data_IF_701271124448
#
_entry.id   IF_701271124448
#
_cell.length_a   1.000
_cell.length_b   1.000
_cell.length_c   1.000
_cell.angle_alpha   90.00
_cell.angle_beta   90.00
_cell.angle_gamma   90.00
#
_symmetry.space_group_name_H-M   'P 1'
#
loop_
_entity.id
_entity.type
_entity.pdbx_description
1 polymer ?
#
# COMPACT_ATOMS: atom_id res chain seq x y z
N UNK A 1 25.06 10.32 2.53
CA UNK A 1 24.52 10.40 1.32
C UNK A 1 23.02 9.46 1.17
N UNK A 2 22.03 10.37 0.55
CA UNK A 2 20.66 9.96 0.20
C UNK A 2 20.54 9.36 -0.88
N UNK A 3 19.94 7.91 -0.42
CA UNK A 3 19.72 7.11 -1.74
C UNK A 3 19.24 7.15 -2.92
N UNK A 4 18.23 8.08 -2.65
CA UNK A 4 17.47 7.86 -3.84
C UNK A 4 17.44 8.81 -5.16
N UNK A 5 18.80 9.06 -5.44
CA UNK A 5 19.36 10.07 -6.42
C UNK A 5 19.53 9.81 -8.15
N UNK A 6 19.82 8.40 -8.30
CA UNK A 6 20.11 7.99 -9.12
C UNK A 6 18.80 6.45 -9.82
N UNK A 7 17.66 7.43 -10.61
CA UNK A 7 16.68 6.77 -11.61
C UNK A 7 16.86 7.80 -12.68
N UNK A 8 17.28 8.37 -13.64
CA UNK A 8 16.87 8.31 -14.88
C UNK A 8 18.02 8.56 -15.90
N UNK A 9 18.28 7.40 -16.37
CA UNK A 9 18.83 7.17 -17.76
C UNK A 9 18.20 5.82 -18.14
N UNK A 10 17.85 5.74 -19.62
CA UNK A 10 17.90 4.63 -20.42
C UNK A 10 16.53 3.92 -20.84
N UNK A 11 15.33 4.39 -21.33
CA UNK A 11 14.66 4.51 -22.04
C UNK A 11 14.66 4.70 -23.52
N UNK A 12 15.51 5.13 -24.39
CA UNK A 12 15.58 5.67 -25.48
C UNK A 12 15.18 4.65 -26.48
N UNK A 13 14.07 4.49 -27.09
CA UNK A 13 13.01 3.21 -28.31
C UNK A 13 13.76 4.29 -29.47
N UNK A 14 14.36 3.24 -29.99
CA UNK A 14 14.61 3.25 -31.80
C UNK A 14 13.60 2.69 -32.81
N UNK A 15 13.20 3.31 -33.51
CA UNK A 15 12.02 3.36 -34.09
C UNK A 15 12.76 2.15 -35.65
N UNK A 16 12.17 1.11 -35.82
CA UNK A 16 12.38 0.64 -36.97
C UNK A 16 10.99 0.25 -37.59
N UNK A 17 10.88 0.50 -38.53
CA UNK A 17 9.96 -0.05 -39.66
C UNK A 17 10.04 -1.37 -39.82
N UNK A 18 9.21 -2.16 -40.18
CA UNK A 18 8.95 -2.94 -41.48
C UNK A 18 7.56 -3.56 -41.85
N UNK A 19 7.42 -3.53 -42.96
CA UNK A 19 6.32 -3.96 -43.48
C UNK A 19 5.92 -5.26 -43.76
N UNK A 20 4.80 -6.28 -43.98
CA UNK A 20 4.71 -7.33 -44.78
C UNK A 20 4.84 -8.78 -43.77
N UNK A 21 4.00 -9.82 -43.94
CA UNK A 21 3.06 -10.18 -44.84
C UNK A 21 1.91 -10.88 -43.71
N UNK A 22 0.86 -10.68 -44.06
CA UNK A 22 -0.66 -11.88 -43.93
C UNK A 22 -0.38 -12.96 -44.80
N UNK A 23 -0.51 -14.69 -43.96
CA UNK A 23 -1.63 -15.01 -44.23
C UNK A 23 -2.21 -16.04 -43.76
N UNK A 24 -3.76 -16.40 -43.47
CA UNK A 24 -4.27 -17.52 -43.05
C UNK A 24 -5.25 -17.25 -41.90
N UNK A 25 -6.20 -16.98 -41.96
CA UNK A 25 -7.61 -17.51 -41.22
C UNK A 25 -8.00 -19.10 -41.43
N UNK A 26 -8.23 -19.52 -40.26
CA UNK A 26 -9.61 -20.50 -40.03
C UNK A 26 -10.54 -20.16 -39.50
N UNK A 27 -12.08 -20.52 -39.65
CA UNK A 27 -12.82 -19.69 -38.94
C UNK A 27 -13.48 -20.31 -38.00
N UNK A 28 -14.20 -20.09 -36.79
CA UNK A 28 -14.86 -20.76 -35.63
C UNK A 28 -15.54 -21.75 -35.89
N UNK A 29 -15.72 -22.32 -34.86
CA UNK A 29 -17.32 -23.61 -34.90
C UNK A 29 -17.42 -23.17 -33.35
N UNK A 30 -18.27 -24.01 -32.66
CA UNK A 30 -19.55 -22.99 -31.71
C UNK A 30 -19.22 -23.60 -30.32
N UNK A 31 -20.23 -22.85 -29.31
CA UNK A 31 -20.25 -22.60 -27.69
C UNK A 31 -21.28 -23.57 -27.87
N UNK A 32 -21.53 -24.36 -26.56
CA UNK A 32 -22.70 -24.51 -25.96
C UNK A 32 -23.23 -24.19 -25.27
N UNK A 33 -24.59 -23.66 -25.42
CA UNK A 33 -25.48 -22.87 -24.65
C UNK A 33 -25.77 -23.28 -22.76
N UNK A 34 -25.63 -23.08 -21.75
CA UNK A 34 -25.89 -24.21 -20.66
C UNK A 34 -27.20 -22.56 -20.03
N UNK A 35 -28.28 -23.62 -20.02
CA UNK A 35 -29.29 -22.82 -19.60
C UNK A 35 -29.35 -22.48 -17.61
N UNK A 36 -29.65 -21.66 -17.22
CA UNK A 36 -29.73 -21.15 -15.96
C UNK A 36 -30.57 -22.13 -15.25
N UNK A 37 -30.03 -22.80 -13.91
CA UNK A 37 -30.86 -24.01 -13.33
C UNK A 37 -31.60 -23.05 -12.25
N UNK A 38 -33.05 -22.99 -12.23
CA UNK A 38 -34.03 -22.55 -10.79
C UNK A 38 -33.62 -23.33 -9.70
N UNK A 39 -33.44 -22.66 -8.52
CA UNK A 39 -33.46 -22.80 -7.04
C UNK A 39 -34.83 -22.13 -6.80
N UNK A 40 -35.12 -23.08 -5.89
CA UNK A 40 -36.37 -22.61 -5.05
C UNK A 40 -36.07 -21.27 -3.59
N UNK A 41 -37.16 -20.01 -4.41
CA UNK A 41 -37.86 -19.35 -2.95
C UNK A 41 -38.30 -19.51 -1.56
N UNK A 42 -37.90 -19.54 -0.82
CA UNK A 42 -38.40 -20.20 0.45
C UNK A 42 -39.11 -18.81 0.97
N UNK A 43 -40.42 -18.66 1.25
CA UNK A 43 -41.19 -18.26 2.04
C UNK A 43 -40.91 -17.38 3.67
N UNK A 44 -40.60 -16.37 3.99
CA UNK A 44 -41.27 -16.05 5.39
C UNK A 44 -42.15 -14.66 5.08
N UNK A 45 -43.10 -15.49 5.90
CA UNK A 45 -44.22 -14.85 6.09
C UNK A 45 -44.32 -13.05 6.94
N UNK A 46 -45.07 -12.12 6.52
CA UNK A 46 -45.59 -11.43 7.51
C UNK A 46 -45.67 -11.21 8.71
N UNK A 47 -45.03 -9.81 9.75
CA UNK A 47 -45.91 -9.34 10.43
C UNK A 47 -46.04 -7.98 10.58
N UNK A 48 -46.87 -7.54 10.71
CA UNK A 48 -47.86 -6.02 10.78
C UNK A 48 -46.99 -5.32 11.39
N UNK A 49 -46.65 -3.60 10.80
CA UNK A 49 -47.61 -2.62 11.82
C UNK A 49 -47.64 -2.29 13.28
N UNK A 50 -46.92 -1.18 13.41
CA UNK A 50 -47.66 -0.04 14.14
C UNK A 50 -46.64 1.04 14.00
N UNK A 51 -47.85 2.17 13.34
CA UNK A 51 -47.38 3.56 13.38
C UNK A 51 -47.63 4.36 14.01
N UNK A 52 -46.90 5.66 14.50
CA UNK A 52 -47.53 6.45 14.73
C UNK A 52 -47.88 7.74 13.93
N UNK A 53 -48.86 8.49 13.50
CA UNK A 53 -49.24 9.84 12.77
C UNK A 53 -48.48 10.58 14.03
N UNK A 54 -48.15 11.84 13.91
CA UNK A 54 -48.46 12.98 13.83
C UNK A 54 -48.49 14.65 12.82
N UNK A 55 -49.02 15.11 12.67
CA UNK A 55 -49.07 15.96 11.93
C UNK A 55 -49.32 16.91 12.56
N UNK A 56 -48.80 18.43 12.62
CA UNK A 56 -49.36 19.51 12.19
C UNK A 56 -48.79 21.02 12.26
N UNK A 57 -48.98 21.60 11.33
CA UNK A 57 -48.65 23.02 11.10
C UNK A 57 -48.24 24.17 12.35
N UNK A 58 -47.42 24.54 12.06
CA UNK A 58 -47.29 25.77 13.08
C UNK A 58 -46.48 27.01 11.81
N UNK A 59 -46.78 28.31 11.15
CA UNK A 59 -45.82 29.08 10.62
C UNK A 59 -45.41 29.87 11.43
N UNK A 60 -44.10 30.16 11.47
CA UNK A 60 -43.36 31.17 12.13
C UNK A 60 -42.23 32.12 11.29
N UNK A 61 -43.16 33.20 10.62
CA UNK A 61 -41.64 34.26 10.15
C UNK A 61 -41.12 34.61 11.32
N UNK A 62 -39.70 34.70 11.00
CA UNK A 62 -39.33 35.70 11.51
C UNK A 62 -38.20 36.65 10.67
N UNK A 63 -39.23 38.02 10.85
CA UNK A 63 -38.41 39.19 10.42
C UNK A 63 -37.25 39.41 11.02
N UNK A 64 -36.49 39.39 10.34
CA UNK A 64 -34.41 40.35 10.86
C UNK A 64 -34.78 41.26 10.14
N UNK A 65 -34.85 42.44 10.86
CA UNK A 65 -34.94 43.64 10.54
C UNK A 65 -33.77 44.52 10.58
N UNK A 66 -33.31 44.81 9.09
CA UNK A 66 -32.37 45.63 8.94
C UNK A 66 -32.09 47.14 9.59
N UNK A 67 -31.01 47.22 9.91
CA UNK A 67 -31.10 48.93 10.49
C UNK A 67 -30.50 49.59 9.38
N UNK A 68 -31.02 50.66 8.89
CA UNK A 68 -30.61 51.91 7.57
C UNK A 68 -29.83 53.17 8.37
N UNK A 69 -28.24 53.02 7.31
CA UNK A 69 -27.47 54.18 7.49
C UNK A 69 -26.67 54.82 8.38
N UNK A 70 -25.45 54.63 8.66
CA UNK A 70 -25.36 56.06 9.34
C UNK A 70 -23.45 55.95 8.47
N UNK A 71 -23.64 56.66 7.39
CA UNK A 71 -22.26 57.52 6.54
C UNK A 71 -21.39 58.45 7.89
N UNK A 72 -19.85 57.53 7.13
CA UNK A 72 -18.94 58.19 7.81
C UNK A 72 -17.81 58.02 6.84
N UNK A 73 -16.98 58.91 6.00
CA UNK A 73 -16.05 58.94 4.96
C UNK A 73 -14.93 58.41 5.65
N UNK A 74 -14.26 58.07 5.00
CA UNK A 74 -12.45 58.18 5.05
C UNK A 74 -11.44 57.01 5.63
N UNK A 75 -11.96 56.09 5.65
CA UNK A 75 -11.10 55.26 5.76
C UNK A 75 -10.39 54.10 4.60
N UNK A 76 -9.25 54.51 4.30
CA UNK A 76 -8.30 54.22 3.56
C UNK A 76 -8.11 52.28 3.97
N UNK A 77 -9.18 51.74 3.01
CA UNK A 77 -9.14 50.05 3.47
C UNK A 77 -7.74 50.06 3.09
N UNK A 78 -6.68 49.39 3.88
CA UNK A 78 -5.44 48.95 3.52
C UNK A 78 -5.77 47.32 2.89
N UNK A 79 -5.84 47.51 0.95
CA UNK A 79 -6.40 46.58 0.50
C UNK A 79 -4.79 45.62 0.97
N UNK A 80 -5.21 44.17 1.77
CA UNK A 80 -4.18 43.23 2.31
C UNK A 80 -4.06 42.43 0.90
N UNK A 81 -3.07 42.19 0.41
CA UNK A 81 -2.76 41.82 -0.78
C UNK A 81 -3.40 40.25 -0.32
N UNK A 82 -4.31 40.02 -1.12
CA UNK A 82 -5.17 38.72 -0.82
C UNK A 82 -3.71 37.57 -1.44
N UNK A 83 -3.80 36.86 0.11
CA UNK A 83 -2.65 35.78 0.37
C UNK A 83 -2.52 34.78 -1.29
N UNK A 84 -1.70 34.51 -1.69
CA UNK A 84 -1.47 34.02 -3.02
C UNK A 84 -2.32 32.76 -2.94
N UNK A 85 -3.14 31.90 -2.95
CA UNK A 85 -3.13 30.65 -3.15
C UNK A 85 -1.84 29.74 -3.42
N UNK A 86 -1.60 29.04 -2.49
CA UNK A 86 -0.86 28.21 -1.94
C UNK A 86 -0.91 27.14 -3.39
N UNK A 87 0.68 27.51 -4.70
CA UNK A 87 1.13 26.60 -5.87
C UNK A 87 1.78 25.60 -5.36
N UNK A 88 2.12 24.81 -6.56
CA UNK A 88 2.88 23.74 -6.43
C UNK A 88 4.85 24.88 -6.55
N UNK A 89 4.56 25.69 -7.10
CA UNK A 89 5.40 26.23 -7.32
C UNK A 89 6.20 27.01 -6.09
N UNK A 90 5.21 27.89 -5.21
CA UNK A 90 5.01 28.18 -4.15
C UNK A 90 5.81 27.49 -3.04
N UNK A 91 5.44 26.14 -2.82
CA UNK A 91 6.27 25.31 -1.77
C UNK A 91 7.08 24.91 -2.05
N UNK A 92 7.65 24.59 -3.14
CA UNK A 92 8.54 23.77 -3.67
C UNK A 92 9.96 23.88 -2.97
N UNK A 93 10.31 25.26 -2.84
CA UNK A 93 11.12 25.37 -2.41
C UNK A 93 11.64 25.09 -0.69
N UNK A 94 10.44 24.90 0.07
CA UNK A 94 10.50 24.51 1.41
C UNK A 94 10.34 22.72 1.30
N UNK A 95 10.26 22.23 0.35
CA UNK A 95 10.55 20.79 0.56
C UNK A 95 11.88 20.57 0.44
N UNK A 96 12.56 19.22 1.74
CA UNK A 96 13.53 18.83 1.26
C UNK A 96 13.48 17.25 0.65
N UNK A 97 14.50 16.83 -0.03
CA UNK A 97 14.69 15.51 -0.14
C UNK A 97 14.00 14.56 0.83
N UNK A 98 13.97 14.56 1.97
CA UNK A 98 13.19 13.48 2.66
C UNK A 98 12.14 13.77 3.12
N UNK A 99 11.24 14.51 2.42
CA UNK A 99 9.91 15.17 2.42
C UNK A 99 9.33 14.48 0.69
N UNK A 100 10.73 14.30 -0.24
CA UNK A 100 10.18 14.08 -1.17
C UNK A 100 9.91 12.49 -1.15
N UNK A 101 11.11 11.76 -0.31
CA UNK A 101 10.93 10.56 -0.46
C UNK A 101 9.53 10.38 0.47
N UNK A 102 8.98 10.95 1.26
CA UNK A 102 7.84 10.56 2.30
C UNK A 102 6.74 10.75 0.81
N UNK A 103 6.80 12.06 0.51
CA UNK A 103 5.21 11.96 -0.33
C UNK A 103 5.56 11.04 -2.11
N UNK A 104 6.58 10.71 -1.81
CA UNK A 104 6.63 9.20 -3.38
C UNK A 104 6.34 7.99 -2.39
N UNK A 105 6.99 7.53 -1.12
CA UNK A 105 6.18 6.84 0.05
C UNK A 105 4.44 6.39 -0.03
N UNK A 106 4.06 7.89 -0.36
CA UNK A 106 2.63 8.17 0.25
C UNK A 106 1.99 7.84 -1.07
N UNK A 107 2.16 8.61 -2.04
CA UNK A 107 1.77 8.20 -3.72
C UNK A 107 1.73 7.26 -3.95
N UNK A 108 2.99 6.09 -3.33
CA UNK A 108 2.91 4.05 -3.91
C UNK A 108 2.06 3.46 -3.07
N UNK A 109 2.16 3.68 -1.30
CA UNK A 109 1.61 2.87 -0.53
C UNK A 109 0.41 3.43 0.21
N UNK A 110 -0.61 4.61 -0.46
CA UNK A 110 -1.11 5.03 0.12
C UNK A 110 -1.44 5.89 1.43
N UNK A 111 -1.22 5.11 2.46
CA UNK A 111 -1.27 5.53 3.62
C UNK A 111 0.27 5.23 4.72
N UNK A 112 0.40 5.69 5.68
CA UNK A 112 1.36 5.74 6.83
C UNK A 112 0.93 6.55 8.11
N UNK A 113 1.00 5.35 9.52
CA UNK A 113 1.09 6.14 10.73
C UNK A 113 2.53 6.95 11.43
N UNK A 114 2.33 7.81 11.96
CA UNK A 114 3.38 8.55 12.79
C UNK A 114 4.06 8.00 13.17
N UNK A 115 4.25 6.66 13.22
CA UNK A 115 5.35 5.83 13.88
C UNK A 115 5.96 4.78 12.78
N UNK A 116 5.26 4.83 11.68
CA UNK A 116 6.19 3.85 10.72
C UNK A 116 6.72 5.08 9.71
N UNK A 117 6.22 6.15 9.68
CA UNK A 117 7.17 7.65 9.14
C UNK A 117 8.74 7.72 9.86
N UNK A 118 8.40 7.92 11.22
CA UNK A 118 8.99 8.14 12.46
C UNK A 118 10.53 7.49 12.28
N UNK A 119 10.13 6.00 12.26
CA UNK A 119 10.91 4.71 12.24
C UNK A 119 11.84 5.03 10.33
N UNK A 120 10.92 4.94 9.60
CA UNK A 120 11.51 5.42 8.61
C UNK A 120 12.79 6.13 8.18
N UNK A 121 12.23 7.39 8.39
CA UNK A 121 12.73 8.90 7.92
C UNK A 121 13.12 10.02 9.10
N UNK A 122 13.08 9.45 10.57
CA UNK A 122 13.86 10.28 11.23
C UNK A 122 14.41 9.90 12.53
N UNK A 123 15.50 10.65 13.29
CA UNK A 123 15.86 10.08 14.61
C UNK A 123 15.39 10.25 15.28
N UNK A 124 13.92 11.48 16.09
CA UNK A 124 13.27 11.58 17.11
C UNK A 124 11.80 11.70 16.55
N UNK A 125 10.73 11.05 17.28
CA UNK A 125 9.16 11.53 17.22
C UNK A 125 8.52 12.58 17.22
N UNK A 126 9.50 13.62 17.62
CA UNK A 126 9.30 14.90 18.28
C UNK A 126 9.33 15.83 16.69
N UNK A 127 10.73 15.34 16.45
CA UNK A 127 10.99 16.24 15.23
C UNK A 127 10.03 15.72 13.92
N UNK A 128 9.40 14.58 13.81
CA UNK A 128 8.78 14.02 12.97
C UNK A 128 7.46 14.60 12.92
N UNK A 129 6.49 14.96 13.96
CA UNK A 129 5.39 15.38 14.23
C UNK A 129 5.76 16.56 13.83
N UNK A 130 6.52 17.68 13.85
CA UNK A 130 6.87 18.93 14.13
C UNK A 130 6.81 18.96 12.11
N UNK A 131 7.28 18.56 11.64
CA UNK A 131 7.54 18.32 10.39
C UNK A 131 6.51 18.10 9.62
N UNK A 132 5.89 16.61 10.19
CA UNK A 132 4.35 16.62 9.72
C UNK A 132 3.19 17.50 9.50
N UNK A 133 3.07 18.58 10.87
CA UNK A 133 2.37 19.63 10.88
C UNK A 133 2.97 20.38 10.30
N UNK A 134 3.94 21.09 9.76
CA UNK A 134 4.52 21.53 8.36
C UNK A 134 3.93 21.51 7.28
N UNK A 135 4.24 20.47 7.13
CA UNK A 135 3.92 19.46 5.73
C UNK A 135 2.73 19.80 5.78
N UNK A 136 1.68 19.28 6.45
CA UNK A 136 0.14 19.46 6.76
C UNK A 136 0.13 21.21 5.97
N UNK A 137 0.06 21.96 6.61
CA UNK A 137 -0.04 23.20 6.28
C UNK A 137 0.21 23.52 5.64
N UNK A 138 1.24 23.41 4.76
CA UNK A 138 1.56 23.85 3.45
C UNK A 138 0.33 22.62 2.45
N UNK A 139 -0.84 22.13 2.64
CA UNK A 139 -0.95 21.10 1.69
C UNK A 139 -0.17 19.93 1.43
N UNK A 140 0.74 19.39 1.66
CA UNK A 140 1.68 18.62 1.46
C UNK A 140 0.97 17.24 1.97
N UNK A 141 0.81 17.46 2.66
CA UNK A 141 0.06 16.12 3.49
C UNK A 141 -1.17 16.46 3.99
N UNK A 142 -1.86 15.14 4.00
CA UNK A 142 -3.09 15.30 5.00
C UNK A 142 -3.45 13.95 5.69
N UNK A 143 -4.60 14.43 6.68
CA UNK A 143 -4.23 13.19 7.64
C UNK A 143 -5.88 13.06 7.87
N UNK A 144 -6.19 11.32 8.47
CA UNK A 144 -7.14 11.25 8.85
C UNK A 144 -6.89 10.14 10.12
N UNK A 145 -7.89 10.15 11.11
CA UNK A 145 -7.48 9.09 12.36
C UNK A 145 -9.55 8.08 12.61
N UNK A 146 -9.28 6.81 11.79
CA UNK A 146 -9.95 5.81 12.26
C UNK A 146 -11.06 5.71 13.19
N UNK A 147 -12.10 5.75 13.51
CA UNK A 147 -12.75 5.97 14.64
C UNK A 147 -12.73 4.64 15.40
N UNK A 148 -12.75 4.56 16.28
CA UNK A 148 -13.08 2.60 16.88
C UNK A 148 -14.27 3.15 17.17
N UNK A 149 -15.20 2.85 16.68
CA UNK A 149 -16.75 2.12 17.44
C UNK A 149 -17.18 2.02 18.79
N UNK A 150 -16.33 0.78 18.52
CA UNK A 150 -16.49 -0.34 20.24
C UNK A 150 -15.54 0.37 21.31
N UNK A 151 -14.42 1.42 21.16
CA UNK A 151 -13.99 2.25 22.22
C UNK A 151 -14.38 3.48 22.27
N UNK A 152 -15.04 4.33 21.31
CA UNK A 152 -15.38 5.61 20.70
C UNK A 152 -14.28 6.38 20.63
N UNK A 153 -12.88 5.79 20.47
CA UNK A 153 -11.72 6.51 20.80
C UNK A 153 -11.51 6.54 19.13
N UNK A 154 -10.55 7.68 18.89
CA UNK A 154 -10.08 8.02 17.49
C UNK A 154 -8.45 7.40 17.95
N UNK A 155 -8.26 6.74 16.58
CA UNK A 155 -6.85 5.86 16.39
C UNK A 155 -5.71 6.92 16.68
N UNK A 156 -4.83 6.55 15.56
CA UNK A 156 -3.39 7.31 15.28
C UNK A 156 -3.64 8.18 14.27
N UNK A 157 -3.10 9.05 13.89
CA UNK A 157 -2.83 10.13 12.38
C UNK A 157 -2.47 8.87 11.42
N UNK A 158 -3.07 8.49 9.99
CA UNK A 158 -2.87 7.87 9.01
C UNK A 158 -2.37 9.16 8.21
N UNK A 159 -1.66 9.63 7.52
CA UNK A 159 -0.97 10.30 6.91
C UNK A 159 -1.44 10.03 5.19
N UNK A 160 -1.56 10.81 4.48
CA UNK A 160 -1.80 10.89 3.32
C UNK A 160 -1.54 11.70 2.75
N UNK A 161 -0.93 11.74 1.19
CA UNK A 161 -1.24 13.22 -0.17
C UNK A 161 -1.97 14.09 0.69
N UNK A 162 -1.39 15.30 0.17
CA UNK A 162 -2.35 16.22 0.77
C UNK A 162 -2.49 16.76 -0.94
N UNK A 163 -3.11 17.67 -1.34
CA UNK A 163 -3.21 18.51 -2.56
C UNK A 163 -2.37 18.32 -3.25
N UNK A 164 -1.77 19.58 -2.90
CA UNK A 164 -0.01 20.29 -3.31
C UNK A 164 0.90 19.27 -3.12
N UNK A 165 0.67 18.05 -2.23
CA UNK A 165 1.66 17.06 -2.39
C UNK A 165 1.44 16.06 -3.18
N UNK A 166 0.13 15.83 -3.79
CA UNK A 166 -0.07 14.80 -5.17
C UNK A 166 0.25 15.38 -6.27
N UNK A 167 0.24 17.08 -6.14
CA UNK A 167 0.38 17.55 -7.58
C UNK A 167 1.66 17.51 -7.97
N UNK A 168 2.85 17.92 -6.96
CA UNK A 168 4.34 17.86 -6.64
C UNK A 168 5.04 16.74 -7.10
N UNK A 169 3.91 15.15 -6.86
CA UNK A 169 4.23 14.06 -7.30
C UNK A 169 4.19 13.82 -8.76
N UNK A 170 2.99 14.12 -9.04
CA UNK A 170 2.16 14.08 -10.34
C UNK A 170 3.28 15.17 -12.05
N UNK A 171 3.68 15.83 -11.35
CA UNK A 171 4.76 16.82 -11.95
C UNK A 171 6.01 16.44 -11.92
N UNK A 172 6.70 15.54 -10.98
CA UNK A 172 7.86 15.14 -10.70
C UNK A 172 7.84 14.07 -11.84
N UNK A 173 6.55 13.12 -12.42
CA UNK A 173 6.51 12.39 -12.79
C UNK A 173 6.27 12.45 -14.28
N UNK A 174 6.10 13.90 -14.74
CA UNK A 174 5.20 14.19 -15.90
C UNK A 174 3.61 13.84 -16.45
N UNK A 175 3.06 13.37 -14.89
CA UNK A 175 1.56 13.34 -14.79
C UNK A 175 0.54 14.18 -14.37
N UNK A 176 -0.31 14.35 -15.36
CA UNK A 176 -1.39 15.17 -14.78
C UNK A 176 -1.42 15.66 -13.75
N UNK A 177 -1.96 16.81 -13.19
CA UNK A 177 -2.03 17.32 -12.30
C UNK A 177 -3.37 17.20 -11.44
N UNK A 178 -3.57 16.12 -10.01
CA UNK A 178 -5.05 15.21 -9.92
C UNK A 178 -5.77 16.82 -8.98
N UNK A 179 -6.99 16.61 -10.05
CA UNK A 179 -7.84 18.00 -9.08
C UNK A 179 -7.97 17.57 -6.95
N UNK A 180 -7.87 18.52 -6.64
CA UNK A 180 -8.45 18.07 -5.21
C UNK A 180 -9.41 17.52 -4.72
N UNK A 181 -10.41 17.39 -5.15
CA UNK A 181 -12.24 15.85 -5.28
C UNK A 181 -11.18 14.63 -5.64
N UNK A 182 -10.53 14.75 -6.21
CA UNK A 182 -9.80 13.41 -6.67
C UNK A 182 -9.02 12.91 -5.48
N UNK A 183 -8.21 13.47 -5.21
CA UNK A 183 -7.28 13.57 -3.86
C UNK A 183 -8.07 13.20 -2.46
N UNK A 184 -9.03 14.27 -2.17
CA UNK A 184 -9.94 14.24 -1.15
C UNK A 184 -10.83 12.86 -0.91
N UNK A 185 -11.45 12.07 -2.13
CA UNK A 185 -12.15 10.97 -2.29
C UNK A 185 -11.03 9.75 -2.36
N UNK A 186 -9.64 9.66 -2.92
CA UNK A 186 -8.61 8.77 -2.64
C UNK A 186 -8.23 8.53 -0.81
N UNK A 187 -8.18 9.75 -0.17
CA UNK A 187 -8.20 10.07 1.59
C UNK A 187 -9.54 8.94 1.85
N UNK A 188 -10.66 9.41 1.64
CA UNK A 188 -11.53 8.83 2.09
C UNK A 188 -12.17 7.67 2.13
N UNK A 189 -11.69 7.01 0.34
CA UNK A 189 -11.56 5.62 0.05
C UNK A 189 -11.03 5.10 1.61
N UNK A 190 -9.88 5.15 1.63
CA UNK A 190 -9.00 4.78 2.35
C UNK A 190 -9.55 4.90 4.12
N UNK A 191 -9.82 5.86 4.38
CA UNK A 191 -10.66 5.79 5.91
C UNK A 191 -11.93 5.37 6.01
N UNK A 192 -12.44 4.81 5.12
CA UNK A 192 -13.40 3.99 5.20
C UNK A 192 -13.32 2.56 4.87
N UNK A 193 -11.63 2.39 4.18
CA UNK A 193 -11.51 0.40 3.56
C UNK A 193 -11.76 0.06 4.79
N UNK A 194 -12.04 -1.20 4.83
CA UNK A 194 -12.40 -2.96 5.69
C UNK A 194 -11.00 -2.90 5.81
N UNK A 195 -10.29 -3.11 4.80
CA UNK A 195 -8.81 -3.36 4.63
C UNK A 195 -7.30 -2.59 5.09
N UNK A 196 -8.30 -1.32 5.66
CA UNK A 196 -7.36 -0.66 6.41
C UNK A 196 -6.26 -1.33 7.24
N UNK A 197 -6.25 -1.94 8.28
CA UNK A 197 -5.80 -2.74 9.00
C UNK A 197 -4.68 -3.51 8.56
N UNK A 198 -5.13 -4.02 7.06
CA UNK A 198 -4.19 -5.10 6.54
C UNK A 198 -2.82 -4.01 5.76
N UNK A 199 -3.19 -3.46 5.15
CA UNK A 199 -2.47 -2.51 4.73
C UNK A 199 -1.70 -1.78 5.24
N UNK A 200 -1.97 -1.28 6.57
CA UNK A 200 -1.12 -0.54 7.77
C UNK A 200 0.22 -1.54 7.94
N UNK A 201 -0.40 -2.78 8.00
CA UNK A 201 0.27 -4.09 9.11
C UNK A 201 1.75 -4.38 6.87
N UNK A 202 1.24 -3.79 6.57
CA UNK A 202 2.20 -4.27 4.79
C UNK A 202 3.34 -3.56 5.28
N UNK A 203 2.52 -2.11 5.55
CA UNK A 203 3.56 -0.84 5.69
C UNK A 203 4.55 -0.60 6.70
N UNK A 204 3.99 -1.50 7.86
CA UNK A 204 5.02 -1.79 8.95
C UNK A 204 5.75 -2.60 8.78
N UNK A 205 5.41 -3.47 7.67
CA UNK A 205 6.57 -4.73 7.38
C UNK A 205 7.70 -4.26 6.71
N UNK A 206 7.82 -3.78 5.82
CA UNK A 206 8.35 -2.52 5.52
C UNK A 206 9.33 -1.59 6.00
N UNK A 207 8.59 -0.32 6.49
CA UNK A 207 8.60 0.55 7.20
C UNK A 207 9.17 -0.20 8.50
N UNK A 208 9.63 -1.36 8.98
CA UNK A 208 10.44 -2.05 10.18
C UNK A 208 11.93 -2.32 9.01
N UNK A 209 12.08 -2.88 8.08
CA UNK A 209 12.78 -2.86 7.20
C UNK A 209 13.63 -1.80 7.14
N UNK A 210 12.97 -1.01 6.59
CA UNK A 210 13.79 0.66 6.33
C UNK A 210 14.35 0.94 7.67
N UNK A 211 13.73 0.59 8.79
CA UNK A 211 14.18 1.53 10.11
C UNK A 211 15.33 0.45 10.32
N UNK A 212 15.42 -0.77 10.30
CA UNK A 212 16.84 -1.07 10.67
C UNK A 212 17.92 -1.14 10.08
N UNK A 213 17.63 -1.29 8.21
CA UNK A 213 18.62 -0.40 7.47
C UNK A 213 19.43 0.40 7.72
N UNK A 214 18.36 1.84 8.45
CA UNK A 214 19.08 2.57 9.18
C UNK A 214 20.16 2.60 10.21
N UNK A 215 19.91 1.99 11.17
CA UNK A 215 20.52 1.68 12.16
C UNK A 215 21.59 0.41 12.58
N UNK A 216 21.67 -0.62 11.11
CA UNK A 216 22.34 -1.67 10.65
C UNK A 216 23.12 -1.64 9.17
N UNK A 217 23.19 -0.74 8.44
CA UNK A 217 23.39 -0.67 6.90
C UNK A 217 24.33 -1.69 6.81
N UNK A 218 25.05 -2.42 7.52
CA UNK A 218 26.24 -3.75 7.32
C UNK A 218 25.35 -4.89 7.13
N UNK A 219 24.04 -4.66 7.13
CA UNK A 219 22.76 -6.28 6.91
C UNK A 219 22.45 -5.87 6.31
N UNK A 220 22.27 -4.66 5.01
CA UNK A 220 21.84 -4.64 4.14
C UNK A 220 20.73 -3.43 4.13
N UNK A 221 19.55 -3.58 2.81
CA UNK A 221 19.12 -2.52 2.99
C UNK A 221 17.83 -2.73 1.78
N UNK A 222 16.46 -2.29 2.29
CA UNK A 222 15.50 -1.96 1.07
C UNK A 222 15.73 -1.39 0.18
N UNK A 223 16.49 -1.84 -0.78
CA UNK A 223 16.74 -1.42 -1.91
C UNK A 223 15.39 -1.10 -2.55
N UNK A 224 14.30 -1.70 -3.05
CA UNK A 224 12.87 -1.53 -3.88
C UNK A 224 11.90 -1.90 -2.69
N UNK A 225 10.58 -0.93 -2.70
CA UNK A 225 9.28 -1.80 -2.37
C UNK A 225 8.05 -1.10 -3.23
N UNK A 226 7.47 -2.40 -3.68
CA UNK A 226 6.67 -1.94 -4.53
C UNK A 226 4.78 -2.28 -3.56
N UNK A 227 4.00 -1.68 -3.87
CA UNK A 227 2.90 -1.50 -3.47
C UNK A 227 1.88 -2.92 -3.84
N UNK A 228 1.08 -3.85 -3.62
CA UNK A 228 0.28 -4.32 -4.17
C UNK A 228 -0.38 -4.28 -5.91
N UNK A 229 -0.50 -2.81 -5.82
CA UNK A 229 -1.19 -2.49 -6.99
C UNK A 229 0.29 -2.16 -8.54
N UNK A 230 1.35 -1.68 -7.87
CA UNK A 230 2.69 -2.00 -8.72
C UNK A 230 3.24 -3.06 -8.83
N UNK A 231 2.89 -4.21 -8.10
CA UNK A 231 3.16 -5.25 -7.93
C UNK A 231 2.61 -6.03 -9.11
N UNK A 232 1.42 -6.04 -8.75
CA UNK A 232 0.20 -6.71 -9.60
C UNK A 232 0.79 -6.41 -11.21
N UNK A 233 0.84 -4.91 -11.30
CA UNK A 233 1.20 -4.46 -12.89
C UNK A 233 2.23 -4.68 -13.76
N UNK A 234 3.66 -4.98 -12.35
CA UNK A 234 4.77 -5.38 -12.89
C UNK A 234 5.30 -7.11 -13.43
N UNK A 235 4.01 -7.16 -13.02
CA UNK A 235 3.78 -9.08 -13.49
C UNK A 235 2.79 -9.42 -14.22
N UNK A 236 1.83 -8.35 -14.75
CA UNK A 236 0.99 -9.12 -15.78
C UNK A 236 -0.31 -9.10 -15.02
N UNK A 237 -1.08 -8.60 -13.56
CA UNK A 237 -1.74 -9.64 -13.30
C UNK A 237 -1.94 -10.95 -12.86
N UNK A 238 -0.69 -11.46 -12.91
CA UNK A 238 -0.69 -12.91 -12.47
C UNK A 238 -0.43 -13.45 -11.50
N UNK A 239 -0.11 -12.55 -10.92
CA UNK A 239 -0.06 -12.49 -8.90
C UNK A 239 -0.37 -11.80 -8.54
N UNK A 240 -1.04 -11.80 -7.05
CA UNK A 240 -1.64 -10.91 -6.21
C UNK A 240 -0.51 -10.84 -4.70
N UNK A 241 0.74 -10.24 -4.84
CA UNK A 241 1.58 -9.87 -3.18
C UNK A 241 0.63 -8.52 -3.10
N UNK A 242 1.08 -8.78 -1.50
CA UNK A 242 0.56 -7.99 -0.69
C UNK A 242 1.65 -6.60 -0.99
N UNK A 243 2.77 -6.75 -0.78
CA UNK A 243 3.98 -5.92 -1.35
C UNK A 243 4.96 -6.95 -1.86
N UNK A 244 6.28 -6.18 -3.07
CA UNK A 244 7.26 -7.00 -3.29
C UNK A 244 8.30 -6.10 -2.52
N UNK A 245 9.15 -6.50 -2.67
CA UNK A 245 10.72 -5.48 -1.96
C UNK A 245 11.97 -6.25 -2.55
N UNK A 246 13.22 -6.00 -2.46
CA UNK A 246 14.77 -6.34 -2.55
C UNK A 246 15.25 -5.63 -1.44
N UNK A 247 15.84 -6.64 -0.73
CA UNK A 247 16.67 -6.56 -0.04
C UNK A 247 18.45 -6.83 -0.19
N UNK A 248 19.17 -5.24 0.00
CA UNK A 248 19.91 -5.95 -0.62
C UNK A 248 20.87 -6.14 0.63
N UNK A 249 21.52 -7.19 0.78
CA UNK A 249 22.53 -7.35 1.66
C UNK A 249 24.04 -7.75 1.23
N UNK A 250 25.23 -8.22 2.04
CA UNK A 250 26.01 -7.85 1.86
C UNK A 250 26.51 -9.48 0.88
N UNK A 251 25.88 -10.55 0.95
CA UNK A 251 25.54 -11.56 -0.48
C UNK A 251 24.90 -11.34 -1.38
N UNK A 252 24.23 -9.93 -1.48
CA UNK A 252 23.43 -9.63 -2.68
C UNK A 252 22.72 -9.26 -2.41
N UNK A 253 21.72 -8.94 -3.78
CA UNK A 253 20.40 -8.46 -3.74
C UNK A 253 18.92 -9.74 -3.65
N UNK A 254 17.95 -9.73 -2.79
CA UNK A 254 17.15 -11.10 -2.47
C UNK A 254 16.40 -10.40 -2.77
N UNK A 255 15.35 -10.63 -3.97
CA UNK A 255 13.50 -10.45 -3.98
C UNK A 255 12.47 -11.01 -3.50
N UNK A 256 12.01 -10.64 -2.73
CA UNK A 256 10.90 -11.08 -2.18
C UNK A 256 9.80 -10.85 -2.86
N UNK A 257 8.24 -11.64 -2.66
CA UNK A 257 7.06 -11.68 -2.66
C UNK A 257 6.29 -11.23 -1.39
N UNK A 258 5.87 -10.56 -0.68
CA UNK A 258 4.99 -10.37 0.87
C UNK A 258 3.13 -11.02 0.91
N UNK A 259 3.32 -11.65 2.25
CA UNK A 259 1.84 -11.86 2.01
C UNK A 259 1.68 -11.82 3.36
N UNK A 260 0.58 -10.88 3.69
CA UNK A 260 0.59 -10.72 5.15
C UNK A 260 -0.79 -11.27 5.85
N UNK A 261 -0.72 -12.13 6.41
CA UNK A 261 -1.48 -12.83 7.12
C UNK A 261 -2.33 -11.40 8.66
N UNK A 262 -3.56 -11.21 8.59
CA UNK A 262 -3.94 -10.38 9.66
C UNK A 262 -4.75 -11.12 10.85
N UNK A 263 -4.67 -12.51 10.24
CA UNK A 263 -5.67 -13.67 11.58
C UNK A 263 -7.03 -13.64 11.46
N UNK A 264 -7.85 -12.57 10.31
CA UNK A 264 -8.83 -12.71 10.60
C UNK A 264 -9.69 -13.04 9.23
N UNK A 265 -8.91 -13.56 8.31
CA UNK A 265 -10.46 -14.39 7.33
C UNK A 265 -9.53 -16.10 7.92
N UNK A 266 -10.73 -16.63 7.99
CA UNK A 266 -10.61 -18.46 7.67
C UNK A 266 -10.31 -18.81 6.15
N UNK A 267 -10.37 -19.80 5.65
CA UNK A 267 -9.19 -20.78 6.38
C UNK A 267 -7.17 -20.96 5.62
N UNK A 268 -6.24 -21.42 6.35
CA UNK A 268 -5.18 -21.57 5.76
C UNK A 268 -5.23 -22.22 3.87
N UNK A 269 -6.38 -23.05 3.97
CA UNK A 269 -6.25 -23.39 2.22
C UNK A 269 -6.19 -22.20 1.29
N UNK A 270 -6.93 -20.97 1.66
CA UNK A 270 -7.18 -19.56 0.82
C UNK A 270 -5.46 -19.05 1.10
N UNK A 271 -4.63 -19.32 1.68
CA UNK A 271 -3.35 -18.84 1.76
C UNK A 271 -2.17 -19.50 1.00
N UNK A 272 -2.40 -21.01 0.44
CA UNK A 272 -2.13 -21.88 0.35
C UNK A 272 -2.29 -22.18 -1.23
N UNK A 273 -3.88 -21.84 -1.92
CA UNK A 273 -4.41 -21.39 -2.90
C UNK A 273 -3.47 -20.52 -3.57
N UNK A 274 -2.93 -19.47 -3.30
CA UNK A 274 -2.33 -18.67 -3.68
C UNK A 274 -0.76 -18.88 -4.39
N UNK A 275 -0.31 -19.48 -3.61
CA UNK A 275 1.44 -20.35 -4.56
C UNK A 275 0.88 -21.21 -5.48
N UNK A 276 -0.38 -21.86 -6.16
CA UNK A 276 -0.27 -22.22 -7.38
C UNK A 276 -0.50 -20.52 -8.57
N UNK A 277 -1.00 -19.10 -8.20
CA UNK A 277 0.24 -18.41 -9.11
C UNK A 277 0.96 -17.97 -9.05
N UNK A 278 2.06 -17.86 -7.87
CA UNK A 278 3.60 -17.94 -7.88
C UNK A 278 4.17 -19.61 -8.58
N UNK A 279 3.72 -20.57 -8.63
CA UNK A 279 4.55 -21.71 -9.43
C UNK A 279 4.32 -21.47 -11.01
N UNK A 280 2.67 -20.54 -11.08
CA UNK A 280 2.62 -20.51 -12.86
C UNK A 280 3.45 -19.52 -13.74
N UNK A 281 3.74 -18.56 -12.51
CA UNK A 281 4.52 -17.48 -12.64
C UNK A 281 5.85 -17.93 -13.03
N UNK A 282 6.60 -18.51 -11.67
CA UNK A 282 7.94 -19.21 -12.34
C UNK A 282 7.55 -20.38 -13.67
N UNK A 283 6.71 -20.80 -14.02
CA UNK A 283 6.75 -22.28 -15.08
C UNK A 283 6.53 -20.82 -16.11
N UNK A 284 6.24 -19.68 -16.16
CA UNK A 284 6.27 -19.22 -17.14
C UNK A 284 7.67 -18.34 -17.23
N UNK A 285 8.58 -18.59 -16.95
CA UNK A 285 10.13 -18.07 -17.33
C UNK A 285 9.90 -16.76 -16.04
N UNK A 286 9.39 -16.36 -15.26
CA UNK A 286 9.36 -15.66 -14.28
C UNK A 286 10.06 -15.73 -13.28
N UNK A 287 10.52 -14.86 -12.24
CA UNK A 287 11.41 -14.86 -11.07
C UNK A 287 10.72 -16.04 -9.83
N UNK A 288 11.28 -17.44 -9.37
CA UNK A 288 11.36 -17.70 -7.94
C UNK A 288 11.76 -17.14 -6.62
N UNK A 289 11.27 -15.90 -6.99
CA UNK A 289 11.65 -15.16 -5.31
C UNK A 289 11.10 -15.86 -4.30
N UNK A 290 11.46 -16.42 -3.08
CA UNK A 290 10.57 -16.24 -1.85
C UNK A 290 9.48 -15.61 -1.56
N UNK A 291 8.47 -16.66 -1.45
CA UNK A 291 6.66 -16.09 -0.71
C UNK A 291 7.36 -15.80 0.55
N UNK A 292 6.76 -14.58 1.46
CA UNK A 292 7.43 -14.55 2.56
C UNK A 292 6.02 -14.08 3.24
N UNK A 293 5.70 -15.15 3.93
CA UNK A 293 4.48 -15.48 5.03
C UNK A 293 4.29 -14.82 6.14
N UNK A 294 3.81 -13.65 6.08
CA UNK A 294 4.32 -12.77 7.81
C UNK A 294 3.19 -12.88 8.43
N UNK A 295 2.90 -13.66 9.78
CA UNK A 295 1.72 -14.14 10.84
C UNK A 295 1.63 -13.45 11.49
N UNK A 296 0.35 -13.91 12.23
CA UNK A 296 -0.14 -13.30 13.70
C UNK A 296 0.98 -14.13 14.42
N UNK A 297 1.12 -15.25 14.58
CA UNK A 297 1.60 -16.04 15.67
C UNK A 297 1.76 -17.30 15.12
N UNK A 298 3.01 -18.11 16.22
CA UNK A 298 3.88 -19.28 16.11
C UNK A 298 2.40 -20.28 15.88
N UNK A 299 1.50 -20.17 16.48
CA UNK A 299 0.64 -21.70 16.15
C UNK A 299 -0.14 -21.26 14.48
N UNK A 300 -0.13 -19.96 14.26
CA UNK A 300 -0.55 -19.57 12.67
C UNK A 300 0.55 -20.51 11.62
N UNK A 301 1.46 -20.26 12.46
CA UNK A 301 2.44 -20.78 11.57
C UNK A 301 3.10 -22.39 11.78
N UNK A 302 2.84 -22.59 12.74
CA UNK A 302 2.73 -24.24 12.18
C UNK A 302 1.92 -24.73 11.74
N UNK A 303 0.15 -24.70 12.39
CA UNK A 303 -0.48 -24.74 10.83
C UNK A 303 -0.57 -24.99 10.12
N UNK A 304 0.58 -23.63 9.11
CA UNK A 304 -0.03 -23.11 7.41
C UNK A 304 1.68 -24.20 7.28
N UNK A 305 2.38 -24.83 8.41
CA UNK A 305 3.86 -25.76 7.68
C UNK A 305 2.93 -26.97 7.69
N UNK A 306 2.06 -27.59 8.74
CA UNK A 306 1.58 -28.58 8.78
C UNK A 306 0.62 -29.06 7.40
N UNK A 307 0.05 -27.80 7.22
CA UNK A 307 -0.70 -27.92 5.64
C UNK A 307 0.12 -27.73 4.47
N UNK A 308 1.20 -27.35 4.48
CA UNK A 308 1.98 -27.23 3.14
C UNK A 308 2.84 -28.84 3.01
N UNK A 309 3.16 -28.77 3.95
CA UNK A 309 3.53 -30.49 4.34
C UNK A 309 2.90 -31.22 3.59
N UNK A 310 1.23 -31.36 3.88
CA UNK A 310 0.48 -31.73 3.13
C UNK A 310 -0.28 -31.99 1.59
N UNK A 311 0.47 -30.69 0.81
CA UNK A 311 -0.06 -30.41 -0.45
C UNK A 311 1.06 -30.47 -1.57
N UNK A 312 0.63 -30.22 -2.34
CA UNK A 312 1.52 -30.78 -3.67
C UNK A 312 1.23 -29.49 -4.51
N UNK A 313 0.96 -27.88 -3.77
CA UNK A 313 0.39 -27.28 -4.80
C UNK A 313 1.15 -26.13 -4.24
N UNK A 314 2.33 -25.76 -5.30
CA UNK A 314 3.50 -24.58 -5.18
C UNK A 314 4.48 -25.43 -4.67
N UNK A 315 4.76 -26.70 -4.65
CA UNK A 315 6.09 -27.09 -4.31
C UNK A 315 7.69 -27.14 -4.61
N UNK A 316 7.58 -26.21 -5.95
CA UNK A 316 8.37 -25.48 -6.50
C UNK A 316 8.92 -23.80 -6.04
N UNK A 317 7.59 -23.82 -5.29
CA UNK A 317 7.85 -22.29 -4.73
C UNK A 317 8.41 -22.18 -3.88
N UNK A 318 9.76 -21.35 -3.39
CA UNK A 318 10.12 -20.98 -1.75
C UNK A 318 9.43 -20.70 -0.97
N UNK A 319 9.39 -21.11 -0.28
CA UNK A 319 8.10 -20.57 1.03
C UNK A 319 9.06 -20.33 2.16
N UNK A 320 9.04 -18.98 2.75
CA UNK A 320 9.55 -18.66 4.18
C UNK A 320 8.31 -17.80 4.78
N UNK A 321 7.99 -18.37 5.92
CA UNK A 321 7.39 -18.03 7.26
C UNK A 321 8.46 -17.41 8.61
N UNK A 322 7.39 -16.45 9.20
CA UNK A 322 7.64 -15.84 10.52
C UNK A 322 6.55 -14.83 10.96
N UNK A 323 6.27 -14.77 11.99
CA UNK A 323 5.14 -14.36 12.88
C UNK A 323 5.83 -12.88 13.54
N UNK A 324 4.64 -12.00 14.03
CA UNK A 324 4.75 -11.24 14.75
C UNK A 324 4.88 -11.05 16.26
N UNK A 325 4.30 -12.01 16.73
CA UNK A 325 4.47 -12.25 18.67
C UNK A 325 5.21 -12.74 18.74
N UNK A 326 6.82 -12.64 19.63
CA UNK A 326 7.60 -13.36 19.98
C UNK A 326 7.30 -13.31 21.36
N UNK A 327 7.01 -14.95 21.89
CA UNK A 327 7.25 -14.69 23.60
C UNK A 327 8.05 -14.52 24.14
N UNK A 328 8.98 -14.55 23.34
CA UNK A 328 10.68 -14.71 24.11
C UNK A 328 11.19 -12.99 24.50
N UNK A 329 11.11 -11.72 25.45
CA UNK A 329 11.63 -10.89 25.53
C UNK A 329 12.98 -10.42 24.96
N UNK A 330 14.22 -11.69 24.97
CA UNK A 330 15.49 -11.30 24.33
C UNK A 330 16.37 -11.37 23.11
N UNK A 331 15.37 -12.24 21.98
CA UNK A 331 15.43 -12.51 20.80
C UNK A 331 14.78 -11.15 20.20
N UNK A 332 15.89 -10.77 19.39
CA UNK A 332 15.14 -9.61 18.41
C UNK A 332 14.80 -10.16 17.61
N UNK A 333 13.47 -9.86 17.82
CA UNK A 333 12.16 -10.48 16.45
C UNK A 333 11.98 -8.99 15.43
N UNK A 334 12.90 -9.25 14.66
CA UNK A 334 12.86 -8.30 13.37
C UNK A 334 12.96 -8.56 12.13
N UNK A 335 12.31 -8.76 10.68
CA UNK A 335 11.77 -8.83 9.81
C UNK A 335 13.01 -8.74 8.79
N UNK A 336 14.09 -8.42 9.13
CA UNK A 336 15.62 -8.39 8.28
C UNK A 336 16.22 -9.17 9.29
N UNK A 337 16.07 -10.15 10.47
CA UNK A 337 17.27 -10.81 11.32
C UNK A 337 16.61 -12.36 10.66
N UNK A 338 17.42 -13.18 11.49
CA UNK A 338 17.10 -14.63 11.79
C UNK A 338 15.91 -15.02 12.20
N UNK A 339 15.07 -15.02 11.52
CA UNK A 339 13.52 -15.17 11.79
C UNK A 339 12.59 -15.96 10.91
N UNK A 340 13.37 -15.95 9.59
CA UNK A 340 12.60 -16.62 8.55
C UNK A 340 12.83 -18.13 8.40
N UNK A 341 11.82 -19.12 8.99
CA UNK A 341 11.89 -20.49 8.16
C UNK A 341 11.48 -20.85 7.52
N UNK A 342 12.24 -21.93 6.64
CA UNK A 342 12.09 -22.09 5.37
C UNK A 342 10.88 -23.59 5.04
N UNK A 343 10.32 -23.41 4.11
CA UNK A 343 9.50 -24.59 4.38
C UNK A 343 10.28 -25.54 3.16
N UNK A 344 10.04 -27.00 3.85
CA UNK A 344 10.90 -27.81 3.51
C UNK A 344 12.69 -28.02 3.54
N UNK A 345 12.89 -27.16 4.27
CA UNK A 345 14.31 -26.40 4.35
C UNK A 345 14.46 -26.94 5.61
N UNK A 346 16.39 -26.98 6.45
CA UNK A 346 16.56 -26.79 7.99
C UNK A 346 15.65 -26.08 8.96
N UNK A 347 15.63 -26.67 9.92
CA UNK A 347 15.22 -26.00 11.15
C UNK A 347 15.32 -24.56 11.24
N UNK A 348 16.85 -24.57 10.84
CA UNK A 348 17.58 -22.87 11.53
C UNK A 348 16.30 -22.07 10.51
N UNK A 349 16.37 -20.77 11.26
CA UNK A 349 15.70 -19.68 10.99
C UNK A 349 16.95 -18.77 10.24
N UNK A 350 16.31 -18.25 9.08
CA UNK A 350 18.03 -17.42 8.43
C UNK A 350 17.51 -16.30 8.42
N UNK A 351 18.34 -14.90 8.30
CA UNK A 351 17.98 -13.62 8.08
C UNK A 351 17.06 -13.31 6.28
N UNK A 352 16.45 -12.19 6.21
CA UNK A 352 16.12 -12.18 4.71
C UNK A 352 16.88 -12.11 3.64
N UNK A 353 18.10 -11.94 3.86
CA UNK A 353 19.40 -11.45 2.84
C UNK A 353 19.98 -13.01 2.71
N UNK A 354 19.76 -14.12 3.56
CA UNK A 354 20.11 -15.46 3.24
C UNK A 354 19.25 -16.22 2.63
N UNK A 355 18.02 -16.09 2.31
CA UNK A 355 16.77 -16.47 2.04
C UNK A 355 16.76 -17.78 0.31
N UNK A 356 17.10 -18.55 0.45
CA UNK A 356 16.95 -18.88 -1.10
C UNK A 356 16.03 -18.39 -2.07
N UNK A 357 16.65 -18.32 -2.85
CA UNK A 357 16.28 -17.39 -4.61
C UNK A 357 16.83 -17.95 -5.77
N UNK A 358 15.83 -18.21 -6.40
CA UNK A 358 17.00 -18.43 -8.19
C UNK A 358 17.71 -16.92 -8.35
N UNK A 359 18.85 -17.35 -9.15
CA UNK A 359 19.52 -16.15 -9.75
C UNK A 359 18.64 -15.17 -10.55
N UNK A 360 18.87 -14.33 -11.15
CA UNK A 360 17.78 -13.30 -11.23
C UNK A 360 18.19 -13.07 -12.91
N UNK A 361 17.50 -13.73 -13.47
CA UNK A 361 17.33 -13.74 -15.53
C UNK A 361 16.25 -12.51 -15.55
N UNK A 362 17.13 -11.79 -15.86
CA UNK A 362 16.05 -10.29 -16.78
C UNK A 362 15.06 -10.72 -18.02
N UNK A 363 13.52 -10.91 -17.23
CA UNK A 363 12.82 -11.14 -19.09
C UNK A 363 11.58 -10.06 -18.85
N UNK A 364 10.75 -10.77 -19.95
CA UNK A 364 9.54 -10.02 -19.85
C UNK A 364 8.05 -10.14 -18.66
N UNK A 365 8.53 -11.50 -17.92
CA UNK A 365 8.11 -11.56 -16.32
C UNK A 365 8.88 -11.41 -15.34
N UNK A 366 9.86 -10.95 -15.24
CA UNK A 366 10.82 -10.61 -14.51
C UNK A 366 11.65 -9.57 -14.28
N UNK A 367 11.24 -8.37 -13.91
CA UNK A 367 11.56 -6.62 -14.19
C UNK A 367 12.62 -6.84 -13.18
N UNK A 368 13.73 -7.83 -12.78
CA UNK A 368 14.89 -8.14 -12.14
C UNK A 368 15.25 -7.44 -10.71
N UNK A 369 16.21 -7.47 -10.64
CA UNK A 369 16.38 -7.02 -8.87
C UNK A 369 17.04 -5.70 -8.66
N UNK A 370 17.89 -5.04 -9.82
CA UNK A 370 18.35 -4.00 -9.99
C UNK A 370 17.01 -2.24 -9.74
#
# INVERSE_FOLDING_TARGET
MNPFHRLKALTRNPRTDRRAADPLRPTPCPTPRLTPCRTPRRSLAANKRLTPQVSAHVSGRIQTRLPLSGDRPGGQATVQPAARPLSVFGVIGSVTDRDRVLLNLLSEHGTLTTAQITTMLFGSPSTAKQRLARLRALLLLDAFRPHNPATGTRGVNHWTLGVLGARLVAAADDRDMPAPSTVARRRDRLAASPRLAHLVGVNQFFADLTGHARHTPETGRLSRWWSEPRTRRAFAERIRPDGHGVWTGPAGPVGFFLEHDTGTERPLARLIAKLDGYQRLADAGGPSWPVLFWLPNATREQHLHDRLATTSIGRDVIVATAHRHCNRPTATHHPAEAMWQVHGGPDARLPIGELPHTADLIGPLNPGLA
#
